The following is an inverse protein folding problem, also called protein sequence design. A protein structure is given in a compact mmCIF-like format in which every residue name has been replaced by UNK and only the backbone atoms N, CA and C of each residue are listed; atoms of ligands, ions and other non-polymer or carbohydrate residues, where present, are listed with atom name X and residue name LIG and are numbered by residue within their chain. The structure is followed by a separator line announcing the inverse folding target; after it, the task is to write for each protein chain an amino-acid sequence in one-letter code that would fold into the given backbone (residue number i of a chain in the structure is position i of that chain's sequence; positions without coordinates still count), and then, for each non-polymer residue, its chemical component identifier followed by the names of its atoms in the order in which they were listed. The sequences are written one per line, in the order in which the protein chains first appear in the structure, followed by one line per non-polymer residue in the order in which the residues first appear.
data_IF_263159628002
#
_entry.id   IF_263159628002
#
_cell.length_a   1.000
_cell.length_b   1.000
_cell.length_c   1.000
_cell.angle_alpha   90.00
_cell.angle_beta   90.00
_cell.angle_gamma   90.00
#
_symmetry.space_group_name_H-M   'P 1'
#
loop_
_entity.id
_entity.type
_entity.pdbx_description
1 polymer ?
#
# COMPACT_ATOMS: atom_id res chain seq x y z
N UNK A 1 -15.65 1.96 -10.38
CA UNK A 1 -15.79 1.43 -9.03
C UNK A 1 -14.59 1.28 -8.65
N UNK A 2 -14.23 1.65 -7.42
CA UNK A 2 -13.13 1.49 -6.77
C UNK A 2 -12.39 -0.03 -6.39
N UNK A 3 -11.14 0.11 -6.72
CA UNK A 3 -10.26 -0.69 -6.76
C UNK A 3 -9.75 -1.16 -5.88
N UNK A 4 -9.05 -2.61 -5.58
CA UNK A 4 -7.95 -2.67 -4.29
C UNK A 4 -6.47 -2.11 -5.18
N UNK A 5 -5.79 -1.78 -4.29
CA UNK A 5 -4.52 -1.08 -5.01
C UNK A 5 -3.22 -1.16 -3.62
N UNK A 6 -1.92 -0.75 -4.13
CA UNK A 6 -1.10 -1.71 -3.12
C UNK A 6 -0.25 -0.36 -2.70
N UNK A 7 0.48 0.06 -1.92
CA UNK A 7 0.90 1.50 -1.11
C UNK A 7 2.32 0.62 -0.46
N UNK A 8 3.45 1.91 -0.12
CA UNK A 8 3.74 1.53 0.91
C UNK A 8 3.25 2.19 1.98
N UNK A 9 2.89 1.19 3.47
CA UNK A 9 2.42 1.50 4.67
C UNK A 9 3.15 2.69 5.48
N UNK A 10 4.68 1.67 5.47
CA UNK A 10 5.94 2.74 5.82
C UNK A 10 7.11 1.90 5.41
N UNK A 11 7.39 3.09 5.29
CA UNK A 11 8.77 3.50 4.31
C UNK A 11 9.85 3.09 5.34
N UNK A 12 11.08 2.46 4.11
CA UNK A 12 12.65 2.39 5.20
C UNK A 12 13.40 2.48 4.21
N UNK A 13 14.22 2.70 4.98
CA UNK A 13 15.81 2.82 3.77
C UNK A 13 16.95 1.68 4.10
N UNK A 14 16.88 1.29 2.11
CA UNK A 14 18.35 -0.18 2.32
C UNK A 14 19.27 0.66 1.42
N UNK A 15 20.00 -0.08 1.75
CA UNK A 15 21.55 0.42 0.90
C UNK A 15 22.34 -0.70 0.55
N UNK A 16 22.77 -0.91 -1.29
CA UNK A 16 23.27 -1.81 -1.68
C UNK A 16 24.84 -0.86 -2.06
N UNK A 17 25.91 -1.96 -2.31
CA UNK A 17 26.91 -1.48 -2.35
C UNK A 17 27.48 -2.38 -4.10
N UNK A 18 27.98 -1.07 -4.96
CA UNK A 18 28.76 -1.70 -6.73
C UNK A 18 29.68 -1.64 -7.03
N UNK A 19 30.50 -2.12 -7.13
CA UNK A 19 32.25 -1.56 -6.99
C UNK A 19 32.76 -0.38 -6.38
N UNK A 20 32.02 -0.44 -5.19
CA UNK A 20 32.30 0.93 -3.67
C UNK A 20 31.40 1.54 -4.33
N UNK A 21 30.44 1.96 -5.09
CA UNK A 21 29.90 3.04 -5.19
C UNK A 21 28.96 2.35 -4.14
N UNK A 22 28.24 3.24 -3.30
CA UNK A 22 27.10 3.25 -2.07
C UNK A 22 25.72 3.59 -2.88
N UNK A 23 24.78 3.19 -3.17
CA UNK A 23 23.33 3.74 -3.38
C UNK A 23 22.55 3.03 -2.19
N UNK A 24 21.80 4.38 -1.30
CA UNK A 24 20.93 4.38 -0.28
C UNK A 24 19.39 4.72 -0.81
N UNK A 25 18.57 3.58 -1.08
CA UNK A 25 17.43 3.69 -1.39
C UNK A 25 16.50 4.23 0.14
N UNK A 26 15.52 5.45 -0.13
CA UNK A 26 14.75 5.89 1.12
C UNK A 26 13.15 5.84 0.50
N UNK A 27 11.98 4.99 0.83
CA UNK A 27 10.86 5.32 0.68
C UNK A 27 10.56 6.11 1.65
N UNK A 28 9.02 6.26 0.66
CA UNK A 28 7.91 7.21 1.97
C UNK A 28 6.48 7.00 1.19
N UNK A 29 5.53 6.98 1.89
CA UNK A 29 4.35 7.48 1.09
C UNK A 29 3.95 8.68 1.48
N UNK A 30 3.36 9.07 0.01
CA UNK A 30 3.04 9.77 -0.70
C UNK A 30 1.69 9.95 -1.19
N UNK A 31 0.81 11.27 -0.77
CA UNK A 31 -0.54 10.66 -1.08
C UNK A 31 -0.99 12.24 -2.22
N UNK A 32 0.27 13.19 -2.23
CA UNK A 32 0.48 14.50 -3.84
C UNK A 32 1.59 14.41 -4.09
N UNK A 33 1.80 15.44 -4.95
CA UNK A 33 2.79 15.60 -5.73
C UNK A 33 3.75 16.52 -4.66
N UNK A 34 3.23 17.24 -4.02
CA UNK A 34 3.63 18.67 -3.10
C UNK A 34 4.64 17.36 -2.07
N UNK A 35 3.95 16.54 -1.21
CA UNK A 35 4.32 15.43 -0.13
C UNK A 35 5.19 14.89 -0.75
N UNK A 36 5.41 14.50 -1.68
CA UNK A 36 6.84 14.00 -2.69
C UNK A 36 7.98 14.59 -3.22
N UNK A 37 7.82 15.72 -3.62
CA UNK A 37 8.47 16.84 -3.48
C UNK A 37 9.43 17.34 -1.83
N UNK A 38 8.55 17.23 -0.81
CA UNK A 38 8.76 17.42 -0.04
C UNK A 38 9.64 16.75 0.74
N UNK A 39 9.34 15.29 0.64
CA UNK A 39 9.93 14.55 0.92
C UNK A 39 11.49 14.37 0.36
N UNK A 40 11.63 14.46 -0.97
CA UNK A 40 13.19 14.20 -1.94
C UNK A 40 13.88 15.57 -1.18
N UNK A 41 13.52 16.66 -0.80
CA UNK A 41 13.77 17.96 -0.23
C UNK A 41 14.53 17.33 0.99
N UNK A 42 13.67 16.27 1.75
CA UNK A 42 13.96 16.10 3.39
C UNK A 42 15.60 15.31 3.05
N UNK A 43 15.32 14.32 2.15
CA UNK A 43 16.56 13.35 1.56
C UNK A 43 17.70 14.03 0.73
N UNK A 44 17.32 15.03 0.43
CA UNK A 44 18.41 15.99 -0.14
C UNK A 44 19.29 16.63 1.01
N UNK A 45 18.48 17.05 1.86
CA UNK A 45 19.26 17.71 3.20
C UNK A 45 19.54 17.06 3.96
N UNK A 46 19.12 15.67 4.35
CA UNK A 46 19.94 14.53 4.57
C UNK A 46 21.13 13.96 4.50
N UNK A 47 21.27 14.19 2.60
CA UNK A 47 22.76 13.41 1.92
C UNK A 47 23.18 14.61 1.58
N UNK A 48 23.50 16.05 1.97
CA UNK A 48 23.54 17.20 1.28
C UNK A 48 25.21 16.71 0.83
N UNK A 49 25.50 16.23 0.97
CA UNK A 49 27.41 16.18 0.68
C UNK A 49 27.29 15.10 -0.88
N UNK A 50 25.92 14.41 -1.13
CA UNK A 50 25.97 13.54 -2.32
C UNK A 50 25.98 14.09 -3.65
N UNK A 51 26.37 13.75 -4.40
CA UNK A 51 25.91 14.34 -5.89
C UNK A 51 24.71 14.36 -6.68
N UNK A 52 24.29 13.05 -5.69
CA UNK A 52 22.94 12.29 -6.88
C UNK A 52 21.98 12.34 -5.92
N UNK A 53 20.93 12.34 -6.13
CA UNK A 53 19.36 12.31 -5.19
C UNK A 53 18.94 11.76 -6.54
N UNK A 54 18.80 10.73 -6.78
CA UNK A 54 17.27 10.68 -8.37
C UNK A 54 16.28 9.99 -7.32
N UNK A 55 15.37 10.10 -7.91
CA UNK A 55 14.13 9.71 -7.20
C UNK A 55 12.86 9.76 -8.65
N UNK A 56 12.28 8.75 -8.14
CA UNK A 56 10.77 8.42 -8.88
C UNK A 56 9.47 8.33 -7.98
N UNK A 57 8.52 8.83 -8.27
CA UNK A 57 7.19 8.79 -7.38
C UNK A 57 5.92 8.63 -8.39
N UNK A 58 5.14 7.53 -7.56
CA UNK A 58 3.83 7.54 -8.31
C UNK A 58 2.50 7.71 -7.67
N UNK A 59 1.77 8.56 -8.09
CA UNK A 59 0.27 8.87 -7.08
C UNK A 59 -0.63 8.59 -7.69
N UNK A 60 -1.81 8.77 -7.02
CA UNK A 60 -3.23 7.76 -7.48
C UNK A 60 -3.40 6.33 -7.61
N UNK A 61 -4.53 6.23 -6.92
CA UNK A 61 -5.02 4.99 -6.78
C UNK A 61 -4.72 3.73 -8.08
N UNK A 62 -4.68 4.31 -8.87
CA UNK A 62 -4.22 3.89 -10.40
C UNK A 62 -2.96 4.43 -11.21
N UNK A 63 -2.18 4.92 -10.19
CA UNK A 63 -0.94 5.51 -11.14
C UNK A 63 -0.41 6.70 -11.79
N UNK A 64 -1.64 7.67 -11.60
CA UNK A 64 -2.00 8.41 -12.51
C UNK A 64 -1.43 9.54 -12.74
N UNK A 65 -0.08 9.86 -11.72
CA UNK A 65 0.39 11.13 -11.63
C UNK A 65 2.15 10.24 -11.33
N UNK A 66 3.24 9.86 -12.70
CA UNK A 66 4.23 9.16 -12.54
C UNK A 66 5.12 10.45 -12.91
N UNK A 67 6.42 10.49 -12.04
CA UNK A 67 7.34 11.23 -12.89
C UNK A 67 8.77 10.66 -11.74
N UNK A 68 9.81 10.89 -12.91
CA UNK A 68 11.23 10.30 -11.90
C UNK A 68 12.27 11.59 -12.40
N UNK A 69 13.73 11.59 -12.19
CA UNK A 69 14.74 12.25 -12.28
C UNK A 69 16.02 11.38 -11.64
N UNK A 70 16.78 11.98 -13.25
CA UNK A 70 18.02 10.83 -12.97
C UNK A 70 19.08 11.87 -11.57
N UNK A 71 19.05 13.04 -11.54
CA UNK A 71 19.77 13.96 -10.85
C UNK A 71 21.08 14.49 -11.78
N UNK A 72 21.29 14.73 -12.26
CA UNK A 72 22.34 14.69 -13.15
C UNK A 72 23.61 13.33 -13.30
N UNK A 73 23.02 12.49 -12.81
CA UNK A 73 22.98 11.03 -13.72
C UNK A 73 23.04 11.01 -15.27
N UNK A 74 23.42 9.96 -16.14
CA UNK A 74 23.06 9.65 -17.63
C UNK A 74 21.73 9.58 -17.49
N UNK A 75 21.43 10.34 -18.74
CA UNK A 75 19.80 10.27 -19.28
C UNK A 75 18.89 8.46 -19.14
N UNK A 76 18.13 8.77 -18.32
CA UNK A 76 17.31 7.47 -18.18
C UNK A 76 18.40 5.94 -17.68
N UNK A 77 19.32 6.45 -16.88
CA UNK A 77 19.81 5.26 -16.23
C UNK A 77 19.57 5.44 -14.73
N UNK A 78 18.88 6.45 -14.22
CA UNK A 78 18.55 6.06 -12.62
C UNK A 78 17.13 6.29 -12.59
N UNK A 79 16.67 7.46 -13.00
CA UNK A 79 14.54 7.80 -12.37
C UNK A 79 14.10 6.35 -13.45
N UNK A 80 14.07 6.50 -14.60
CA UNK A 80 13.31 5.84 -15.25
C UNK A 80 13.21 4.40 -14.91
N UNK A 81 14.38 3.57 -14.42
CA UNK A 81 14.90 2.07 -13.95
C UNK A 81 13.94 1.97 -12.04
N UNK A 82 14.29 3.17 -11.68
CA UNK A 82 13.73 3.40 -10.65
C UNK A 82 11.83 3.05 -10.39
N UNK A 83 11.51 4.31 -11.11
CA UNK A 83 10.17 4.30 -11.94
C UNK A 83 9.46 2.96 -12.12
N UNK A 84 10.20 2.17 -13.32
CA UNK A 84 9.38 0.49 -13.71
C UNK A 84 9.56 -0.24 -12.08
N UNK A 85 10.68 -0.09 -11.41
CA UNK A 85 10.23 -1.13 -10.45
C UNK A 85 9.13 -0.70 -9.52
N UNK A 86 8.54 0.60 -9.22
CA UNK A 86 7.68 1.23 -8.50
C UNK A 86 6.48 0.30 -9.24
N UNK A 87 6.67 0.90 -10.51
CA UNK A 87 5.37 0.38 -11.73
C UNK A 87 5.06 -0.70 -11.60
N UNK A 88 6.05 -1.50 -11.77
CA UNK A 88 5.80 -3.04 -12.01
C UNK A 88 5.63 -4.08 -10.59
N UNK A 89 5.54 -3.15 -9.60
CA UNK A 89 5.74 -3.79 -8.25
C UNK A 89 3.96 -3.39 -7.90
N UNK A 90 3.12 -2.70 -8.75
CA UNK A 90 1.86 -2.04 -8.97
C UNK A 90 1.64 -1.25 -7.62
N UNK A 91 2.97 -0.10 -7.15
CA UNK A 91 3.26 0.53 -5.90
C UNK A 91 2.33 2.19 -6.25
N UNK A 92 1.40 1.89 -6.13
CA UNK A 92 0.64 3.77 -5.80
C UNK A 92 1.36 4.50 -4.46
N UNK A 93 1.18 6.12 -4.61
CA UNK A 93 1.32 6.46 -3.42
C UNK A 93 2.28 6.47 -2.80
N UNK A 94 3.62 6.33 -3.76
CA UNK A 94 4.96 6.22 -3.35
C UNK A 94 6.18 7.21 -3.77
N UNK A 95 6.63 7.56 -2.79
CA UNK A 95 8.25 7.74 -3.48
C UNK A 95 9.45 7.18 -3.12
N UNK A 96 10.30 6.99 -3.81
CA UNK A 96 11.57 6.50 -4.22
C UNK A 96 12.66 7.24 -4.27
N UNK A 97 13.58 7.86 -3.22
CA UNK A 97 14.71 8.18 -3.46
C UNK A 97 15.81 7.78 -3.11
N UNK A 98 17.20 7.44 -4.06
CA UNK A 98 18.16 7.07 -4.74
C UNK A 98 19.50 8.09 -4.17
N UNK A 99 20.06 7.52 -3.36
CA UNK A 99 21.17 8.52 -2.75
C UNK A 99 22.36 7.69 -3.41
N UNK A 100 23.41 8.26 -4.22
CA UNK A 100 24.75 7.86 -4.59
C UNK A 100 26.03 8.06 -3.80
N UNK A 101 26.33 7.53 -3.78
CA UNK A 101 27.98 7.99 -3.37
C UNK A 101 29.27 7.30 -4.22
N UNK A 102 30.04 7.91 -4.78
CA UNK A 102 30.58 7.31 -5.73
C UNK A 102 31.83 6.76 -5.12
N UNK A 103 32.18 5.26 -6.00
CA UNK A 103 33.57 4.84 -5.18
C UNK A 103 34.14 4.23 -5.65
N UNK A 104 34.72 5.31 -6.66
CA UNK A 104 35.96 5.61 -7.77
C UNK A 104 36.12 4.67 -8.78
N UNK A 105 35.08 4.09 -8.91
CA UNK A 105 35.16 3.15 -10.42
C UNK A 105 33.83 3.01 -11.10
N UNK A 106 33.74 3.79 -12.39
CA UNK A 106 32.81 3.78 -13.32
C UNK A 106 32.00 2.65 -13.49
N UNK A 107 30.52 3.10 -13.37
CA UNK A 107 30.22 1.45 -13.81
C UNK A 107 29.47 1.61 -15.28
N UNK A 108 29.34 2.52 -16.11
CA UNK A 108 28.65 2.85 -17.23
C UNK A 108 27.14 2.45 -17.37
N UNK A 109 26.94 2.99 -17.98
CA UNK A 109 25.33 3.21 -18.11
C UNK A 109 24.70 2.26 -17.60
N UNK A 110 24.59 0.79 -18.30
CA UNK A 110 24.01 -0.57 -17.96
C UNK A 110 24.50 -1.08 -16.12
N UNK A 111 25.69 -0.60 -16.04
CA UNK A 111 25.86 -0.84 -14.72
C UNK A 111 24.78 0.19 -13.63
N UNK A 112 24.74 1.41 -13.87
CA UNK A 112 23.93 2.32 -13.38
C UNK A 112 22.65 1.75 -13.21
N UNK A 113 22.07 1.43 -14.66
CA UNK A 113 20.84 1.02 -14.62
C UNK A 113 20.44 0.49 -13.44
N UNK A 114 21.72 -1.20 -13.50
CA UNK A 114 21.28 -2.66 -12.66
C UNK A 114 21.41 -1.93 -11.13
N UNK A 115 22.45 -0.89 -10.81
CA UNK A 115 22.12 -1.05 -9.87
C UNK A 115 21.09 0.46 -9.13
N UNK A 116 20.49 1.02 -9.85
CA UNK A 116 19.53 1.67 -9.37
C UNK A 116 18.21 0.81 -9.26
N UNK A 117 18.06 0.21 -10.39
CA UNK A 117 17.08 -0.72 -10.09
C UNK A 117 17.21 -1.84 -8.59
N UNK A 118 18.20 -2.56 -8.53
CA UNK A 118 18.51 -3.18 -7.42
C UNK A 118 18.05 -2.34 -6.37
N UNK A 119 18.71 -1.07 -5.73
CA UNK A 119 18.81 0.07 -4.96
C UNK A 119 17.03 0.11 -4.32
N UNK A 120 16.33 0.57 -5.72
CA UNK A 120 15.28 0.47 -5.69
C UNK A 120 14.36 -0.78 -4.87
N UNK A 121 14.14 -2.08 -5.44
CA UNK A 121 13.72 -3.17 -4.93
C UNK A 121 14.14 -3.47 -3.54
N UNK A 122 15.65 -3.34 -3.29
CA UNK A 122 16.03 -3.36 -2.04
C UNK A 122 15.36 -2.45 -1.10
N UNK A 123 14.92 -1.25 -1.40
CA UNK A 123 14.22 -0.20 -0.67
C UNK A 123 12.37 -0.58 -0.56
N UNK A 124 12.05 -1.14 -1.53
CA UNK A 124 10.66 -1.75 -1.52
C UNK A 124 10.64 -2.78 -0.73
N UNK A 125 11.52 -3.84 -0.63
CA UNK A 125 11.57 -4.88 -0.01
C UNK A 125 11.72 -4.58 1.65
N UNK A 126 12.53 -3.25 2.11
CA UNK A 126 13.08 -3.17 3.47
C UNK A 126 11.67 -2.86 3.71
N UNK A 127 10.48 -1.95 3.01
CA UNK A 127 9.45 -1.05 3.77
C UNK A 127 8.54 -1.95 3.77
N UNK A 128 7.30 -1.79 4.31
CA UNK A 128 5.89 -2.42 4.58
C UNK A 128 5.39 -2.01 4.02
N UNK A 129 4.55 -2.85 2.61
CA UNK A 129 3.63 -2.74 1.84
C UNK A 129 1.88 -3.56 2.30
N UNK A 130 1.90 -2.61 2.17
CA UNK A 130 0.21 -3.22 2.12
C UNK A 130 -0.53 -3.14 0.51
N UNK A 131 -2.31 -3.69 0.85
CA UNK A 131 -2.89 -3.85 0.00
C UNK A 131 -4.20 -3.05 0.13
N UNK A 132 -4.31 -1.94 -0.05
CA UNK A 132 -5.68 -1.38 0.51
C UNK A 132 -6.94 -1.73 -0.44
N UNK A 133 -7.54 -2.56 0.86
CA UNK A 133 -9.13 -3.17 -0.25
C UNK A 133 -10.45 -2.20 -0.16
N UNK A 134 -11.18 -2.29 -1.09
CA UNK A 134 -12.32 -1.05 -0.48
C UNK A 134 -13.40 -1.88 -0.19
N UNK A 135 -14.22 -1.75 0.85
CA UNK A 135 -14.81 -2.09 2.12
C UNK A 135 -16.05 -1.41 2.19
N UNK A 136 -17.00 -2.41 2.14
CA UNK A 136 -18.60 -2.03 2.82
C UNK A 136 -18.23 -2.47 4.16
N UNK A 137 -18.74 -1.92 5.39
CA UNK A 137 -19.27 -2.41 6.31
C UNK A 137 -20.64 -3.19 6.68
N UNK A 138 -20.96 -3.96 7.15
CA UNK A 138 -22.23 -4.70 8.00
C UNK A 138 -22.45 -4.95 9.31
N UNK A 139 -23.65 -4.29 9.67
CA UNK A 139 -24.44 -4.23 10.95
C UNK A 139 -25.23 -5.31 10.43
N UNK A 140 -25.36 -6.60 11.00
CA UNK A 140 -26.06 -7.48 11.43
C UNK A 140 -26.77 -8.25 12.53
N UNK A 141 -27.76 -8.06 13.16
CA UNK A 141 -28.64 -7.78 14.69
C UNK A 141 -29.29 -9.67 13.85
N UNK A 142 -29.16 -10.43 14.87
CA UNK A 142 -29.48 -11.69 14.91
C UNK A 142 -29.81 -12.54 16.66
N UNK A 143 -30.36 -13.31 16.98
CA UNK A 143 -30.59 -13.58 17.83
C UNK A 143 -29.97 -14.41 18.88
N UNK A 144 -29.32 -14.63 19.66
CA UNK A 144 -28.52 -15.53 20.60
C UNK A 144 -27.89 -16.52 20.05
N UNK A 145 -29.54 -17.20 19.60
CA UNK A 145 -29.34 -18.61 18.68
C UNK A 145 -28.59 -18.51 17.45
N UNK A 146 -28.04 -17.78 16.44
CA UNK A 146 -28.11 -17.57 15.67
C UNK A 146 -26.79 -17.09 15.68
N UNK A 147 -26.27 -16.69 16.56
CA UNK A 147 -24.99 -15.39 16.48
C UNK A 147 -23.72 -16.58 16.27
N UNK A 148 -24.18 -17.89 16.86
CA UNK A 148 -23.45 -19.23 16.23
C UNK A 148 -22.98 -19.15 14.80
N UNK A 149 -23.89 -19.54 13.86
CA UNK A 149 -24.01 -19.54 12.36
C UNK A 149 -23.65 -18.39 12.07
N UNK A 150 -23.85 -16.90 12.30
CA UNK A 150 -23.45 -15.86 11.71
C UNK A 150 -21.53 -15.80 11.89
N UNK A 151 -21.05 -16.05 12.82
CA UNK A 151 -19.34 -16.16 13.25
C UNK A 151 -18.91 -17.04 12.43
N UNK A 152 -19.55 -18.47 11.92
CA UNK A 152 -19.32 -19.44 11.25
C UNK A 152 -18.81 -18.88 9.73
N UNK A 153 -20.26 -18.04 9.51
CA UNK A 153 -20.08 -17.90 8.23
C UNK A 153 -18.73 -16.64 7.51
N UNK A 154 -18.61 -15.78 8.76
CA UNK A 154 -17.52 -14.94 8.55
C UNK A 154 -16.24 -15.60 8.63
N UNK A 155 -16.02 -16.45 9.47
CA UNK A 155 -14.69 -17.19 9.84
C UNK A 155 -14.97 -17.75 8.67
N UNK A 156 -15.73 -18.64 7.65
CA UNK A 156 -15.36 -19.20 6.27
C UNK A 156 -14.40 -18.40 5.30
N UNK A 157 -15.12 -17.21 5.41
CA UNK A 157 -15.19 -16.03 4.47
C UNK A 157 -13.93 -15.17 4.71
N UNK A 158 -13.04 -15.28 5.96
CA UNK A 158 -12.03 -14.76 6.44
C UNK A 158 -12.32 -13.41 6.46
N UNK A 159 -13.41 -13.07 6.66
CA UNK A 159 -13.82 -11.28 7.05
C UNK A 159 -13.41 -10.77 8.59
N UNK A 160 -13.43 -9.71 8.31
CA UNK A 160 -13.02 -9.15 9.77
C UNK A 160 -13.90 -8.70 10.53
N UNK A 161 -14.24 -9.03 11.85
CA UNK A 161 -14.80 -8.46 13.04
C UNK A 161 -14.16 -7.23 13.31
N UNK A 162 -15.01 -6.20 13.36
CA UNK A 162 -14.74 -4.53 13.80
C UNK A 162 -15.14 -4.94 15.36
N UNK A 163 -16.69 -4.75 15.74
CA UNK A 163 -17.60 -5.18 17.20
C UNK A 163 -18.20 -5.84 17.33
N UNK A 164 -18.58 -6.21 18.25
CA UNK A 164 -19.75 -6.84 18.34
C UNK A 164 -20.35 -6.34 19.99
N UNK A 165 -21.90 -5.81 20.09
CA UNK A 165 -22.96 -6.12 20.89
C UNK A 165 -24.11 -6.44 21.47
N UNK A 166 -24.14 -6.83 22.55
CA UNK A 166 -25.16 -7.74 23.38
C UNK A 166 -25.83 -7.19 24.26
N UNK A 167 -26.64 -6.96 23.48
CA UNK A 167 -27.85 -6.59 24.05
C UNK A 167 -29.31 -7.40 24.16
N UNK A 168 -30.57 -7.15 23.48
CA UNK A 168 -31.83 -7.88 24.00
C UNK A 168 -31.28 -9.36 22.70
N UNK A 169 -30.74 -8.61 21.37
CA UNK A 169 -30.09 -9.08 19.91
C UNK A 169 -28.61 -9.03 20.34
N UNK A 170 -28.01 -10.01 19.55
CA UNK A 170 -26.36 -9.27 19.21
C UNK A 170 -26.05 -9.18 17.77
N UNK A 171 -25.69 -7.64 17.75
CA UNK A 171 -25.36 -6.62 16.76
C UNK A 171 -23.63 -7.20 16.19
N UNK A 172 -23.69 -7.58 14.88
CA UNK A 172 -22.64 -7.61 14.80
C UNK A 172 -21.72 -6.96 13.61
N UNK A 173 -20.55 -5.96 13.96
CA UNK A 173 -20.00 -5.38 12.83
C UNK A 173 -19.02 -5.92 12.47
N UNK A 174 -18.85 -6.03 11.17
CA UNK A 174 -17.91 -6.35 10.56
C UNK A 174 -17.40 -5.86 8.65
N UNK A 175 -16.01 -6.03 8.27
CA UNK A 175 -16.02 -5.33 6.78
C UNK A 175 -16.38 -6.57 5.92
N UNK A 176 -16.52 -6.36 4.92
CA UNK A 176 -16.88 -7.12 3.63
C UNK A 176 -16.26 -6.28 2.11
N UNK A 177 -15.27 -7.18 1.91
CA UNK A 177 -14.72 -6.28 0.13
C UNK A 177 -16.39 -6.03 -0.87
N UNK A 178 -15.64 -4.69 -1.20
CA UNK A 178 -17.00 -4.56 -2.15
C UNK A 178 -17.48 -5.24 -3.30
N UNK A 179 -16.69 -5.94 -3.55
CA UNK A 179 -16.47 -6.96 -4.66
C UNK A 179 -17.94 -8.02 -4.39
N UNK A 180 -17.56 -8.75 -3.01
CA UNK A 180 -18.01 -9.21 -2.68
C UNK A 180 -19.49 -8.98 -2.11
N UNK A 181 -19.64 -7.99 -1.87
CA UNK A 181 -21.09 -7.35 -1.21
C UNK A 181 -22.31 -8.24 -1.48
N UNK A 182 -22.34 -8.14 -2.47
CA UNK A 182 -24.35 -8.91 -3.38
C UNK A 182 -24.02 -10.47 -2.91
N UNK A 183 -22.62 -11.25 -3.13
CA UNK A 183 -22.47 -12.32 -2.39
C UNK A 183 -22.95 -12.36 -0.91
N UNK A 184 -22.57 -11.68 -0.02
CA UNK A 184 -22.63 -12.05 1.68
C UNK A 184 -23.77 -11.42 1.67
N UNK A 185 -24.45 -10.40 1.11
CA UNK A 185 -26.14 -9.74 1.18
C UNK A 185 -26.95 -11.47 0.65
N UNK A 186 -26.59 -12.07 -0.30
CA UNK A 186 -27.26 -12.97 -0.94
C UNK A 186 -27.21 -14.45 0.70
N UNK A 187 -25.85 -14.57 0.75
CA UNK A 187 -25.89 -15.45 1.70
C UNK A 187 -26.49 -15.40 3.23
N UNK A 188 -26.15 -14.02 3.53
CA UNK A 188 -27.04 -13.70 4.77
C UNK A 188 -28.72 -13.94 5.08
N UNK A 189 -29.32 -13.61 3.73
CA UNK A 189 -30.71 -13.65 3.54
C UNK A 189 -30.61 -15.10 3.42
N UNK A 190 -30.30 -16.05 2.96
CA UNK A 190 -30.23 -17.76 2.97
C UNK A 190 -30.06 -18.25 4.06
N UNK A 191 -29.46 -17.69 4.63
CA UNK A 191 -28.58 -18.19 5.84
C UNK A 191 -29.36 -18.25 7.16
N UNK A 192 -30.05 -17.28 7.00
CA UNK A 192 -31.31 -16.41 8.16
C UNK A 192 -33.04 -16.50 8.08
N UNK A 193 -33.43 -16.97 6.90
CA UNK A 193 -34.09 -16.72 6.27
C UNK A 193 -34.66 -15.75 6.27
N UNK A 194 -34.36 -14.30 5.69
CA UNK A 194 -34.51 -13.10 6.19
C UNK A 194 -34.92 -12.41 7.64
N UNK A 195 -34.75 -13.33 8.87
CA UNK A 195 -34.91 -13.42 10.21
C UNK A 195 -33.57 -12.18 10.92
N UNK A 196 -32.53 -12.33 10.17
CA UNK A 196 -31.42 -10.94 10.21
C UNK A 196 -31.62 -9.71 9.75
N UNK A 197 -31.51 -8.69 10.40
CA UNK A 197 -31.91 -7.88 10.35
C UNK A 197 -29.98 -6.72 9.77
N UNK A 198 -30.14 -6.56 8.61
CA UNK A 198 -28.78 -6.04 8.10
C UNK A 198 -28.62 -4.72 7.81
N UNK A 199 -27.72 -3.93 7.93
CA UNK A 199 -27.33 -2.22 8.08
C UNK A 199 -26.30 -2.29 6.58
N UNK A 200 -25.76 -1.82 5.79
CA UNK A 200 -24.87 -1.55 5.50
C UNK A 200 -24.89 0.21 4.73
N UNK A 201 -23.65 -0.24 5.01
CA UNK A 201 -22.65 1.34 4.78
C UNK A 201 -21.50 1.45 4.11
N UNK A 202 -20.68 2.24 3.24
CA UNK A 202 -19.70 2.49 2.99
C UNK A 202 -18.63 2.98 3.63
N UNK A 203 -17.70 2.02 3.41
CA UNK A 203 -16.42 2.32 4.92
C UNK A 203 -15.06 3.05 4.46
N UNK A 204 -14.83 3.11 3.27
CA UNK A 204 -13.65 3.00 2.77
C UNK A 204 -12.61 2.30 2.68
N UNK A 205 -11.37 2.07 2.98
CA UNK A 205 -10.49 1.09 2.80
C UNK A 205 -9.90 0.44 3.53
N UNK A 206 -9.59 -1.19 3.85
CA UNK A 206 -9.16 -1.96 5.00
C UNK A 206 -7.84 -2.38 4.77
N UNK A 207 -6.80 -2.54 4.94
CA UNK A 207 -5.67 -3.49 4.77
C UNK A 207 -5.45 -4.94 5.85
N UNK A 208 -4.87 -6.09 5.20
CA UNK A 208 -4.11 -6.41 6.33
C UNK A 208 -2.80 -6.44 6.60
N UNK A 209 -2.09 -6.29 7.88
CA UNK A 209 -0.51 -6.45 7.91
C UNK A 209 -0.27 -7.36 8.96
N UNK A 210 0.12 -8.78 8.46
CA UNK A 210 -0.18 -9.77 9.10
C UNK A 210 -0.99 -10.16 9.99
N UNK A 211 -1.33 -10.02 10.90
CA UNK A 211 -2.65 -10.31 11.92
C UNK A 211 -3.52 -8.81 12.64
N UNK A 212 -2.53 -7.70 12.08
CA UNK A 212 -3.53 -6.41 12.36
C UNK A 212 -4.33 -6.39 11.36
N UNK A 213 -5.45 -5.77 11.74
CA UNK A 213 -6.39 -5.07 10.77
C UNK A 213 -6.30 -3.51 10.71
N UNK A 214 -5.59 -3.21 9.53
CA UNK A 214 -5.64 -1.34 9.70
C UNK A 214 -6.39 -0.91 8.41
N UNK A 215 -7.10 -0.01 9.06
CA UNK A 215 -8.56 0.75 8.55
C UNK A 215 -8.58 1.91 8.14
N UNK A 216 -8.58 2.61 6.71
CA UNK A 216 -8.98 3.83 6.18
C UNK A 216 -10.19 4.67 5.83
N UNK A 217 -10.53 5.37 6.51
CA UNK A 217 -11.96 6.16 6.30
C UNK A 217 -11.70 7.07 5.13
N UNK A 218 -11.34 6.47 3.87
CA UNK A 218 -11.20 7.20 2.98
C UNK A 218 -12.68 6.72 2.23
N UNK A 219 -13.00 8.34 1.51
CA UNK A 219 -13.96 8.33 0.17
C UNK A 219 -13.75 6.85 -0.99
N UNK A 220 -14.78 5.81 -1.34
CA UNK A 220 -14.11 4.98 -2.23
C UNK A 220 -14.94 5.16 -3.53
#
# INVERSE_FOLDING_TARGET
MSEAYKTVYIGDTAEIVEKKSRFIANLEHVESEEEALAYIETIRKKYWDARHNCYAYCIGKKQELKRCSDDGEPSQTAGKPMLDVLTGAGLCDTVVVVTRYFGGTLLGTGGLVRAYTAAAKAGVEASEVIEKIPAVQFLVKVTYNQIGTLLYLLGQRGYSQLESEYAEDVSVRFLVPLTERASMEKQLLESFQGSAKTEIEDYGYYAKNGKELLLFEEEV
#
